data_IF_264155894232
#
_entry.id   IF_264155894232
#
_cell.length_a   1.000
_cell.length_b   1.000
_cell.length_c   1.000
_cell.angle_alpha   90.00
_cell.angle_beta   90.00
_cell.angle_gamma   90.00
#
_symmetry.space_group_name_H-M   'P 1'
#
loop_
_entity.id
_entity.type
_entity.pdbx_description
1 polymer ?
#
# COMPACT_ATOMS: atom_id res chain seq x y z
N UNK A 1 1.20 2.99 -8.66
CA UNK A 1 2.49 2.48 -9.16
C UNK A 1 2.10 1.03 -10.21
N UNK A 2 3.21 0.66 -10.65
CA UNK A 2 3.13 -0.51 -11.87
C UNK A 2 3.52 -1.52 -10.98
N UNK A 3 2.76 -2.91 -11.13
CA UNK A 3 3.03 -4.11 -10.50
C UNK A 3 4.18 -4.50 -10.13
N UNK A 4 5.28 -4.08 -11.40
CA UNK A 4 6.61 -4.46 -11.75
C UNK A 4 7.81 -4.52 -10.74
N UNK A 5 7.83 -2.91 -10.76
CA UNK A 5 8.09 -2.40 -9.27
C UNK A 5 8.61 -3.09 -8.20
N UNK A 6 7.17 -3.20 -7.12
CA UNK A 6 6.67 -3.51 -6.10
C UNK A 6 7.48 -5.07 -6.12
N UNK A 7 7.37 -6.09 -6.99
CA UNK A 7 8.21 -7.36 -6.97
C UNK A 7 9.46 -7.33 -6.80
N UNK A 8 10.44 -6.29 -7.47
CA UNK A 8 11.53 -6.24 -7.59
C UNK A 8 12.06 -5.90 -5.89
N UNK A 9 10.85 -4.99 -4.95
CA UNK A 9 11.74 -4.64 -3.88
C UNK A 9 11.59 -5.98 -2.59
N UNK A 10 11.94 -5.75 -1.95
CA UNK A 10 12.65 -6.83 -0.87
C UNK A 10 11.78 -6.65 -0.19
N UNK A 11 11.17 -7.91 0.90
CA UNK A 11 9.93 -7.98 1.56
C UNK A 11 9.90 -7.08 2.81
N UNK A 12 11.40 -6.48 3.10
CA UNK A 12 11.14 -6.02 3.93
C UNK A 12 11.28 -4.35 3.51
N UNK A 13 11.63 -3.64 2.46
CA UNK A 13 11.29 -2.95 1.73
C UNK A 13 9.56 -2.75 1.34
N UNK A 14 8.95 -3.49 1.03
CA UNK A 14 7.52 -3.50 0.64
C UNK A 14 6.59 -3.30 1.93
N UNK A 15 7.30 -4.18 3.29
CA UNK A 15 6.34 -4.01 4.81
C UNK A 15 6.76 -2.47 5.02
N UNK A 16 8.11 -1.57 5.16
CA UNK A 16 7.97 -0.43 4.96
C UNK A 16 7.29 0.64 4.52
N UNK A 17 7.22 0.15 2.97
CA UNK A 17 6.30 1.11 1.99
C UNK A 17 4.73 0.93 2.83
N UNK A 18 4.77 -0.18 2.96
CA UNK A 18 2.95 0.09 3.99
C UNK A 18 2.64 0.50 4.39
N UNK A 19 3.80 0.28 5.67
CA UNK A 19 3.81 1.32 6.90
C UNK A 19 3.39 2.55 6.81
N UNK A 20 4.39 3.27 5.52
CA UNK A 20 4.24 4.23 5.34
C UNK A 20 3.19 5.20 4.50
N UNK A 21 2.96 4.13 3.65
CA UNK A 21 1.43 4.33 3.18
C UNK A 21 0.06 4.06 3.84
N UNK A 22 -0.23 3.02 5.02
CA UNK A 22 -0.76 3.28 5.83
C UNK A 22 -1.13 4.61 7.20
N UNK A 23 0.42 5.11 7.31
CA UNK A 23 0.39 6.17 8.21
C UNK A 23 -0.20 7.37 7.19
N UNK A 24 -0.50 7.38 6.29
CA UNK A 24 -0.55 8.51 5.00
C UNK A 24 -2.03 8.25 4.87
N UNK A 25 -2.52 7.27 4.78
CA UNK A 25 -4.10 6.73 5.07
C UNK A 25 -5.04 7.55 5.72
N UNK A 26 -3.86 7.84 7.21
CA UNK A 26 -4.55 8.15 8.55
C UNK A 26 -4.49 9.10 8.39
N UNK A 27 -3.57 10.13 7.93
CA UNK A 27 -3.70 11.76 7.45
C UNK A 27 -5.07 12.23 6.04
N UNK A 28 -4.99 11.25 5.34
CA UNK A 28 -6.01 11.54 4.69
C UNK A 28 -7.14 11.42 5.39
N UNK A 29 -7.73 10.34 6.12
CA UNK A 29 -8.67 10.15 6.99
C UNK A 29 -8.76 11.63 7.81
N UNK A 30 -8.42 12.12 8.25
CA UNK A 30 -8.11 13.59 9.39
C UNK A 30 -8.49 14.78 8.14
N UNK A 31 -7.99 14.50 6.89
CA UNK A 31 -7.93 15.90 6.00
C UNK A 31 -9.65 15.32 5.54
N UNK A 32 -9.91 14.69 5.49
CA UNK A 32 -11.16 13.87 5.09
C UNK A 32 -12.05 14.45 6.10
N UNK A 33 -12.35 13.96 7.01
CA UNK A 33 -12.71 14.79 8.80
C UNK A 33 -13.02 16.48 8.39
N UNK A 34 -11.73 16.54 8.09
CA UNK A 34 -11.59 18.54 8.34
C UNK A 34 -12.73 18.61 7.03
N UNK A 35 -13.04 18.28 6.07
CA UNK A 35 -13.81 18.97 5.00
C UNK A 35 -12.76 19.48 3.49
N UNK A 36 -11.55 19.18 4.22
CA UNK A 36 -10.84 20.49 3.37
C UNK A 36 -10.06 19.63 2.17
N UNK A 37 -10.29 18.48 1.96
CA UNK A 37 -9.99 17.29 0.97
C UNK A 37 -10.56 18.06 -0.54
N UNK A 38 -8.90 17.93 -0.82
CA UNK A 38 -9.31 18.41 -2.38
C UNK A 38 -9.34 17.23 -3.27
N UNK A 39 -8.93 16.62 -3.38
CA UNK A 39 -8.08 15.10 -4.01
C UNK A 39 -8.59 13.79 -3.36
N UNK A 40 -10.06 13.47 -3.54
CA UNK A 40 -10.03 12.16 -2.97
C UNK A 40 -10.19 10.69 -3.71
N UNK A 41 -9.57 11.40 -5.05
CA UNK A 41 -8.84 10.41 -6.11
C UNK A 41 -7.61 9.82 -5.62
N UNK A 42 -6.89 10.51 -4.76
CA UNK A 42 -5.73 9.95 -4.41
C UNK A 42 -5.79 8.94 -3.03
N UNK A 43 -6.72 9.15 -2.34
CA UNK A 43 -6.94 8.49 -1.23
C UNK A 43 -7.82 7.06 -1.53
N UNK A 44 -8.01 6.74 -2.92
CA UNK A 44 -8.24 5.45 -3.82
C UNK A 44 -7.28 5.14 -4.57
N UNK A 45 -6.34 5.79 -4.56
CA UNK A 45 -5.08 5.10 -5.48
C UNK A 45 -3.87 4.52 -4.88
N UNK A 46 -3.99 5.31 -3.34
CA UNK A 46 -3.26 4.77 -1.82
C UNK A 46 -3.73 3.27 -1.52
N UNK A 47 -5.39 3.65 -1.25
CA UNK A 47 -6.25 2.13 -1.11
C UNK A 47 -5.36 1.04 -1.93
N UNK A 48 -5.11 1.37 -3.08
CA UNK A 48 -5.32 0.40 -4.59
C UNK A 48 -3.99 -0.14 -4.03
N UNK A 49 -3.31 0.58 -4.10
CA UNK A 49 -1.74 0.24 -3.55
C UNK A 49 -1.32 -0.41 -2.20
N UNK A 50 -1.65 -0.10 -1.37
CA UNK A 50 -1.87 -0.81 -0.08
C UNK A 50 -1.91 -1.90 -0.63
N UNK A 51 -3.12 -2.75 -1.21
CA UNK A 51 -3.60 -3.87 -1.27
C UNK A 51 -2.49 -4.32 -2.45
N UNK A 52 -2.06 -4.02 -3.29
CA UNK A 52 -1.19 -4.40 -4.50
C UNK A 52 -0.05 -4.60 -3.43
N UNK A 53 0.54 -4.64 -2.74
CA UNK A 53 1.56 -4.81 -1.63
C UNK A 53 1.41 -5.73 -1.18
N UNK A 54 -0.06 -5.71 -0.32
CA UNK A 54 -0.34 -7.10 0.83
C UNK A 54 -0.44 -8.23 -0.60
N UNK A 55 -0.82 -8.38 -2.11
CA UNK A 55 -1.27 -9.36 -2.65
C UNK A 55 -0.09 -9.79 -2.76
N UNK A 56 1.23 -9.04 -3.10
CA UNK A 56 2.48 -9.61 -3.62
C UNK A 56 3.16 -10.19 -2.10
N UNK A 57 2.56 -9.66 -0.89
CA UNK A 57 3.63 -10.37 0.31
C UNK A 57 2.69 -11.68 0.65
N UNK A 58 1.46 -11.85 -0.10
CA UNK A 58 0.82 -13.17 0.19
C UNK A 58 1.53 -13.98 -0.66
N UNK A 59 1.18 -13.90 -1.75
CA UNK A 59 1.74 -14.73 -2.97
C UNK A 59 3.57 -15.22 -3.39
N UNK A 60 4.29 -14.43 -1.97
CA UNK A 60 5.38 -14.64 -1.74
C UNK A 60 5.62 -15.76 -0.93
N UNK A 61 4.54 -15.21 0.38
CA UNK A 61 4.72 -16.03 1.58
C UNK A 61 3.71 -17.67 1.34
N UNK A 62 2.76 -17.55 -0.26
CA UNK A 62 1.93 -19.00 -0.19
C UNK A 62 3.24 -19.54 -0.85
N UNK A 63 4.13 -19.12 -1.76
CA UNK A 63 5.28 -19.55 -2.58
C UNK A 63 6.17 -20.43 -1.54
N UNK A 64 6.24 -19.69 -0.63
CA UNK A 64 7.35 -20.24 0.94
C UNK A 64 6.54 -20.86 1.27
N UNK A 65 5.31 -21.62 1.92
CA UNK A 65 5.05 -22.47 2.08
C UNK A 65 4.42 -24.04 1.58
N UNK A 66 4.61 -23.61 0.09
CA UNK A 66 4.45 -24.86 -0.67
C UNK A 66 5.84 -25.56 -1.14
N UNK A 67 7.51 -25.64 -0.14
CA UNK A 67 8.38 -25.84 -0.50
C UNK A 67 8.92 -26.06 0.91
#
# INVERSE_FOLDING_TARGET
MKAKELRQKTEKELKDSLIQDCLKLGQFKFDLASKKLKNVREVRDLRREIARILTILNKKDVIKKEN
#
